data_IF_733003336023
#
_entry.id   IF_733003336023
#
_cell.length_a   1.000
_cell.length_b   1.000
_cell.length_c   1.000
_cell.angle_alpha   90.00
_cell.angle_beta   90.00
_cell.angle_gamma   90.00
#
_symmetry.space_group_name_H-M   'P 1'
#
loop_
_entity.id
_entity.type
_entity.pdbx_description
1 polymer ?
#
# COMPACT_ATOMS: atom_id res chain seq x y z
N UNK A 1 12.14 6.49 29.56
CA UNK A 1 12.20 5.64 28.31
C UNK A 1 11.44 7.04 27.15
N UNK A 2 12.45 7.05 26.35
CA UNK A 2 12.16 8.38 25.40
C UNK A 2 11.07 7.87 24.52
N UNK A 3 9.79 8.54 24.87
CA UNK A 3 8.26 8.59 24.11
C UNK A 3 7.93 9.12 23.01
N UNK A 4 9.34 9.51 22.32
CA UNK A 4 9.16 10.28 21.08
C UNK A 4 9.96 9.79 19.98
N UNK A 5 9.90 8.22 19.82
CA UNK A 5 9.73 7.76 18.04
C UNK A 5 8.98 8.10 17.21
N UNK A 6 7.70 8.38 17.29
CA UNK A 6 6.70 9.07 16.38
C UNK A 6 6.30 10.39 15.99
N UNK A 7 7.36 11.52 16.63
CA UNK A 7 7.20 12.64 16.12
C UNK A 7 6.72 13.37 15.19
N UNK A 8 7.36 12.47 14.46
CA UNK A 8 7.27 12.54 12.91
C UNK A 8 6.60 11.36 11.86
N UNK A 9 6.36 11.94 11.25
CA UNK A 9 5.56 10.89 10.04
C UNK A 9 6.27 11.00 8.76
N UNK A 10 7.00 9.67 8.23
CA UNK A 10 7.94 10.00 7.35
C UNK A 10 7.02 10.40 6.10
N UNK A 11 7.81 11.36 5.75
CA UNK A 11 7.46 11.91 3.80
C UNK A 11 7.02 10.34 3.62
N UNK A 12 5.70 10.69 2.50
CA UNK A 12 5.21 10.16 1.59
C UNK A 12 4.61 10.57 0.53
N UNK A 13 4.15 9.94 -0.59
CA UNK A 13 3.24 10.29 -2.10
C UNK A 13 1.87 9.63 -1.50
N UNK A 14 0.60 10.59 -1.64
CA UNK A 14 -0.23 10.48 -1.72
C UNK A 14 -1.35 9.29 -2.45
N UNK A 15 -1.01 8.05 -2.83
CA UNK A 15 -1.28 7.39 -3.74
C UNK A 15 -2.25 6.34 -4.07
N UNK A 16 -2.26 5.75 -2.21
CA UNK A 16 -3.47 4.93 -2.02
C UNK A 16 -4.71 6.05 -1.41
N UNK A 17 -5.97 5.24 -2.46
CA UNK A 17 -7.54 5.88 -1.61
C UNK A 17 -7.11 5.13 0.15
N UNK A 18 -7.23 5.80 1.23
CA UNK A 18 -7.71 5.59 2.61
C UNK A 18 -8.60 6.65 2.83
N UNK A 19 -9.17 6.00 4.34
CA UNK A 19 -8.71 4.87 4.63
C UNK A 19 -9.71 3.72 4.26
N UNK A 20 -8.93 2.37 3.87
CA UNK A 20 -10.09 1.61 3.61
C UNK A 20 -10.81 1.43 4.69
N UNK A 21 -11.99 0.11 4.61
CA UNK A 21 -13.18 -0.01 5.48
C UNK A 21 -12.67 -1.46 6.45
N UNK A 22 -13.11 -1.43 7.08
CA UNK A 22 -13.26 -2.99 8.06
C UNK A 22 -14.41 -3.27 7.99
N UNK A 23 -14.80 -4.93 7.52
CA UNK A 23 -16.01 -5.08 7.27
C UNK A 23 -16.00 -6.35 8.09
N UNK A 24 -17.10 -6.40 9.11
CA UNK A 24 -17.18 -7.89 9.60
C UNK A 24 -18.10 -9.22 9.09
N UNK A 25 -17.62 -10.34 8.59
CA UNK A 25 -17.88 -11.21 8.26
C UNK A 25 -18.61 -11.92 9.10
N UNK A 26 -19.91 -11.64 9.05
CA UNK A 26 -21.03 -12.26 9.63
C UNK A 26 -21.41 -13.88 9.15
N UNK A 27 -21.83 -14.33 8.46
CA UNK A 27 -21.28 -15.94 8.18
C UNK A 27 -20.53 -16.34 8.75
N UNK A 28 -19.49 -16.03 8.35
CA UNK A 28 -18.12 -16.87 9.21
C UNK A 28 -18.01 -16.33 10.19
N UNK A 29 -17.89 -15.63 11.02
CA UNK A 29 -18.35 -15.45 12.60
C UNK A 29 -19.30 -16.50 13.24
N UNK A 30 -20.21 -16.85 12.26
CA UNK A 30 -21.24 -17.41 13.25
C UNK A 30 -20.97 -19.21 12.72
N UNK A 31 -20.25 -19.19 11.28
CA UNK A 31 -19.76 -20.70 11.30
C UNK A 31 -18.67 -21.29 12.14
N UNK A 32 -17.84 -20.28 12.67
CA UNK A 32 -16.68 -20.40 13.28
C UNK A 32 -16.78 -20.26 14.48
N UNK A 33 -17.61 -19.73 15.35
CA UNK A 33 -17.83 -19.18 16.57
C UNK A 33 -16.76 -18.07 17.37
N UNK A 34 -15.97 -17.49 15.65
CA UNK A 34 -15.22 -16.54 16.22
C UNK A 34 -15.99 -14.87 15.47
N UNK A 35 -14.95 -13.60 16.49
CA UNK A 35 -15.07 -12.11 15.56
C UNK A 35 -14.33 -12.43 14.45
N UNK A 36 -14.58 -12.64 13.64
CA UNK A 36 -13.54 -12.49 12.27
C UNK A 36 -14.57 -10.95 11.43
N UNK A 37 -12.86 -10.34 11.32
CA UNK A 37 -13.11 -9.07 10.46
C UNK A 37 -12.36 -8.76 9.30
N UNK A 38 -12.27 -8.52 8.15
CA UNK A 38 -11.61 -8.35 7.00
C UNK A 38 -11.51 -7.06 6.96
N UNK A 39 -10.38 -6.08 7.13
CA UNK A 39 -9.45 -5.15 6.45
C UNK A 39 -9.23 -5.05 4.94
N UNK A 40 -10.34 -4.21 4.08
CA UNK A 40 -10.20 -4.63 3.06
C UNK A 40 -9.22 -3.38 1.73
N UNK A 41 -7.89 -4.20 2.27
CA UNK A 41 -7.08 -3.28 2.02
C UNK A 41 -6.55 -3.55 0.33
N UNK A 42 -7.50 -4.09 -0.46
CA UNK A 42 -7.95 -4.39 -1.43
C UNK A 42 -8.50 -3.13 -2.61
N UNK A 43 -9.07 -2.10 -1.48
CA UNK A 43 -10.17 -1.00 -1.97
C UNK A 43 -8.80 0.37 -1.81
N UNK A 44 -7.76 0.28 -1.75
CA UNK A 44 -6.62 1.00 -2.12
C UNK A 44 -6.78 2.07 -3.07
N UNK A 45 -7.02 1.46 -3.97
CA UNK A 45 -7.00 1.78 -5.25
C UNK A 45 -7.59 1.27 -6.32
N UNK A 46 -7.52 1.52 -7.96
CA UNK A 46 -7.68 0.70 -9.16
C UNK A 46 -6.74 -0.66 -9.32
N UNK A 47 -6.01 0.40 -10.60
CA UNK A 47 -5.11 -0.61 -10.64
C UNK A 47 -3.53 -1.26 -9.86
N UNK A 48 -3.55 -0.12 -9.21
CA UNK A 48 -2.53 0.16 -8.29
C UNK A 48 -2.83 -0.58 -6.25
N UNK A 49 -4.38 -1.28 -6.15
CA UNK A 49 -5.05 -1.84 -5.52
C UNK A 49 -4.21 -2.87 -4.36
N UNK A 50 -4.61 -3.29 -3.58
CA UNK A 50 -3.63 -3.96 -2.58
C UNK A 50 -2.48 -3.14 -1.92
N UNK A 51 -2.06 -4.33 -0.72
CA UNK A 51 -1.27 -3.83 0.41
C UNK A 51 -0.21 -3.00 -0.25
N UNK A 52 0.21 -3.44 -1.50
CA UNK A 52 1.59 -2.98 -1.78
C UNK A 52 1.16 -0.98 -1.93
N UNK A 53 0.25 -0.56 -1.91
CA UNK A 53 0.73 0.76 -2.47
C UNK A 53 0.80 1.92 -1.22
N UNK A 54 0.59 1.10 -0.07
CA UNK A 54 1.10 1.65 1.35
C UNK A 54 2.07 1.48 1.50
N UNK A 55 3.24 0.77 1.21
CA UNK A 55 4.63 0.64 1.05
C UNK A 55 4.91 1.95 -0.22
N UNK A 56 4.50 1.46 -1.02
CA UNK A 56 4.84 2.11 -2.11
C UNK A 56 4.95 3.55 -2.24
N UNK A 57 3.88 4.51 -1.51
CA UNK A 57 3.99 5.67 -1.28
C UNK A 57 4.85 6.69 -0.56
N UNK A 58 5.49 5.39 0.53
CA UNK A 58 6.88 5.84 1.22
C UNK A 58 8.34 5.83 0.68
N UNK A 59 8.56 4.63 -0.18
CA UNK A 59 9.36 4.58 -1.19
C UNK A 59 9.62 5.27 -2.46
N UNK A 60 7.96 5.72 -2.99
CA UNK A 60 8.04 6.59 -4.29
C UNK A 60 8.69 8.09 -3.58
N UNK A 61 8.18 8.55 -2.35
CA UNK A 61 8.72 9.59 -1.68
C UNK A 61 10.43 10.01 -1.65
N UNK A 62 10.93 8.40 -1.10
CA UNK A 62 12.24 8.60 -0.99
C UNK A 62 13.17 8.90 -2.25
N UNK A 63 12.50 7.72 -3.28
CA UNK A 63 13.11 8.12 -4.66
C UNK A 63 13.03 9.16 -5.06
N UNK A 64 11.62 10.00 -5.31
CA UNK A 64 11.73 11.17 -5.65
C UNK A 64 12.60 12.44 -4.82
N UNK A 65 12.56 12.26 -3.48
CA UNK A 65 13.65 13.08 -2.87
C UNK A 65 15.40 12.92 -3.00
N UNK A 66 15.98 11.86 -3.29
CA UNK A 66 16.94 11.35 -3.91
C UNK A 66 17.18 12.41 -5.71
N UNK A 67 16.49 12.46 -6.35
CA UNK A 67 16.34 12.33 -7.99
C UNK A 67 16.06 11.03 -8.68
N UNK A 68 15.68 10.39 -7.93
CA UNK A 68 15.40 9.02 -9.11
C UNK A 68 14.74 9.00 -10.13
N UNK A 69 14.77 8.61 -11.22
CA UNK A 69 13.93 8.19 -12.80
C UNK A 69 13.25 7.28 -12.60
N UNK A 70 14.43 5.93 -12.10
CA UNK A 70 13.64 4.52 -12.75
C UNK A 70 13.63 3.87 -11.19
N UNK A 71 12.16 3.01 -11.36
CA UNK A 71 11.95 2.32 -10.32
C UNK A 71 12.48 0.72 -10.48
N UNK A 72 13.22 -0.03 -10.20
CA UNK A 72 13.38 -1.26 -10.70
C UNK A 72 12.98 -2.17 -9.51
N UNK A 73 11.86 -3.18 -9.82
CA UNK A 73 11.63 -4.44 -8.68
C UNK A 73 11.27 -5.77 -9.06
N UNK A 74 11.22 -6.51 -8.40
CA UNK A 74 10.97 -8.02 -9.01
C UNK A 74 9.72 -8.51 -8.31
N UNK A 75 9.58 -9.83 -9.14
CA UNK A 75 8.75 -11.13 -8.74
C UNK A 75 8.69 -11.57 -9.40
N UNK A 76 6.87 -12.48 -9.06
CA UNK A 76 6.74 -13.46 -10.44
C UNK A 76 5.77 -13.18 -11.51
N UNK A 77 5.54 -13.90 -12.32
CA UNK A 77 4.70 -13.32 -13.19
C UNK A 77 3.53 -12.63 -12.90
N UNK A 78 2.95 -13.13 -11.79
CA UNK A 78 1.61 -12.51 -11.86
C UNK A 78 1.53 -11.41 -10.64
N UNK A 79 2.84 -10.85 -9.91
CA UNK A 79 3.05 -10.07 -9.43
C UNK A 79 2.25 -8.77 -8.92
N UNK A 80 1.34 -9.07 -8.04
CA UNK A 80 0.80 -7.83 -7.88
C UNK A 80 1.46 -6.78 -7.14
N UNK A 81 2.41 -6.60 -6.77
CA UNK A 81 3.99 -5.94 -6.47
C UNK A 81 4.20 -5.22 -7.72
N UNK A 82 4.95 -6.27 -9.13
CA UNK A 82 5.60 -5.58 -9.82
C UNK A 82 4.69 -4.42 -10.69
N UNK A 83 3.02 -5.26 -10.59
CA UNK A 83 2.06 -4.57 -11.40
C UNK A 83 1.72 -3.18 -11.09
N UNK A 84 1.72 -3.14 -9.13
CA UNK A 84 1.25 -1.84 -8.48
C UNK A 84 2.96 -1.01 -8.81
N UNK A 85 3.87 -1.15 -9.26
CA UNK A 85 5.09 -0.41 -9.16
C UNK A 85 5.14 0.04 -10.37
N UNK A 86 4.69 -0.60 -11.19
CA UNK A 86 4.72 -0.10 -12.47
C UNK A 86 3.85 0.90 -12.99
N UNK A 87 2.53 1.26 -12.16
CA UNK A 87 1.40 1.89 -12.66
C UNK A 87 2.08 3.33 -11.59
N UNK A 88 2.35 2.84 -10.74
CA UNK A 88 2.57 4.13 -9.68
C UNK A 88 4.61 4.90 -10.44
N UNK A 89 5.26 4.33 -11.29
CA UNK A 89 6.19 4.71 -11.96
C UNK A 89 6.14 5.30 -12.73
N UNK A 90 5.10 4.91 -13.38
CA UNK A 90 4.34 5.87 -14.75
C UNK A 90 3.83 7.45 -14.04
N UNK A 91 2.55 7.02 -12.80
CA UNK A 91 2.12 8.05 -12.41
C UNK A 91 2.95 9.48 -12.08
N UNK A 92 4.36 8.67 -11.50
CA UNK A 92 5.03 9.60 -11.10
C UNK A 92 6.22 10.10 -11.89
N UNK A 93 5.90 10.19 -13.74
CA UNK A 93 7.13 10.22 -14.57
C UNK A 93 8.11 9.76 -14.28
N UNK A 94 8.22 8.67 -13.82
CA UNK A 94 9.71 7.65 -13.66
C UNK A 94 9.28 6.72 -14.95
N UNK A 95 10.35 6.03 -14.84
CA UNK A 95 10.63 4.34 -15.53
C UNK A 95 10.60 3.11 -15.00
#
# INVERSE_FOLDING_TARGET
MNTNAFSHSPQREFLAMLPTPFYKMTRLSQKYGASLWVKRDDLTGAAESGNKIRKLEFLAADALSKGADIILTCGGEQSNHSRATAIVARRLGMD
#
